data_IF_795112825703
#
_entry.id   IF_795112825703
#
_cell.length_a   1.000
_cell.length_b   1.000
_cell.length_c   1.000
_cell.angle_alpha   90.00
_cell.angle_beta   90.00
_cell.angle_gamma   90.00
#
_symmetry.space_group_name_H-M   'P 1'
#
loop_
_entity.id
_entity.type
_entity.pdbx_description
1 polymer ?
#
# COMPACT_ATOMS: atom_id res chain seq x y z
N UNK A 1 0.95 -6.33 16.49
CA UNK A 1 1.90 -5.88 15.93
C UNK A 1 2.07 -6.79 14.73
N UNK A 2 2.37 -5.53 14.04
CA UNK A 2 3.06 -6.43 12.59
C UNK A 2 4.04 -7.41 13.25
N UNK A 3 4.09 -8.85 11.71
CA UNK A 3 5.03 -9.77 11.63
C UNK A 3 6.21 -9.70 11.50
N UNK A 4 7.20 -9.98 12.09
CA UNK A 4 8.70 -10.07 11.73
C UNK A 4 8.85 -11.47 10.93
N UNK A 5 10.04 -11.58 10.11
CA UNK A 5 10.47 -12.51 9.89
C UNK A 5 11.45 -13.18 10.38
N UNK A 6 11.11 -14.40 10.66
CA UNK A 6 11.51 -15.12 10.99
C UNK A 6 13.15 -15.87 10.51
N UNK A 7 14.11 -16.19 11.41
CA UNK A 7 15.49 -16.98 10.85
C UNK A 7 15.75 -17.79 9.32
N UNK A 8 15.86 -17.30 8.45
CA UNK A 8 16.31 -17.64 7.46
C UNK A 8 14.51 -17.36 5.97
N UNK A 9 13.80 -16.98 6.24
CA UNK A 9 12.85 -16.18 5.56
C UNK A 9 13.24 -14.99 4.91
N UNK A 10 13.13 -15.15 3.80
CA UNK A 10 13.28 -13.81 3.04
C UNK A 10 12.04 -13.10 2.80
N UNK A 11 10.81 -13.50 3.17
CA UNK A 11 9.46 -13.09 2.94
C UNK A 11 8.34 -13.32 3.84
N UNK A 12 7.70 -12.68 4.47
CA UNK A 12 6.21 -12.88 5.06
C UNK A 12 5.25 -13.79 4.10
N UNK A 13 4.73 -14.74 4.60
CA UNK A 13 3.62 -15.09 4.11
C UNK A 13 2.51 -14.36 3.95
N UNK A 14 1.31 -14.57 3.16
CA UNK A 14 0.31 -13.91 2.90
C UNK A 14 -0.55 -13.70 3.89
N UNK A 15 -0.99 -14.30 4.39
CA UNK A 15 -1.72 -14.33 6.14
C UNK A 15 -0.77 -13.21 7.06
N UNK A 16 0.63 -13.53 6.85
CA UNK A 16 1.61 -12.64 7.98
C UNK A 16 1.34 -11.18 7.53
N UNK A 17 1.60 -10.99 6.29
CA UNK A 17 1.61 -9.77 5.32
C UNK A 17 0.12 -9.28 5.69
N UNK A 18 -0.90 -9.74 5.15
CA UNK A 18 -2.21 -9.28 5.12
C UNK A 18 -2.82 -8.88 6.56
N UNK A 19 -2.53 -9.53 8.07
CA UNK A 19 -2.21 -9.14 8.91
C UNK A 19 -1.91 -7.65 9.78
N UNK A 20 -0.32 -8.15 8.86
CA UNK A 20 0.38 -6.46 9.37
C UNK A 20 -0.06 -5.49 8.46
N UNK A 21 -0.72 -5.45 7.34
CA UNK A 21 -1.28 -4.49 6.77
C UNK A 21 -2.93 -4.00 7.84
N UNK A 22 -3.45 -5.02 7.84
CA UNK A 22 -4.57 -4.29 8.85
C UNK A 22 -4.41 -3.64 10.15
N UNK A 23 -3.40 -4.16 10.44
CA UNK A 23 -2.53 -3.10 11.98
C UNK A 23 -2.37 -2.18 11.38
N UNK A 24 -1.53 -1.89 10.08
CA UNK A 24 -1.41 -0.17 9.82
C UNK A 24 -2.13 0.38 9.02
N UNK A 25 -2.92 0.04 8.65
CA UNK A 25 -4.16 0.95 8.26
C UNK A 25 -4.95 1.38 9.65
N UNK A 26 -5.24 0.29 10.66
CA UNK A 26 -6.05 0.94 12.18
C UNK A 26 -4.80 1.50 12.57
N UNK A 27 -4.05 1.59 12.40
CA UNK A 27 -2.81 2.79 12.98
C UNK A 27 -2.91 3.78 12.92
N UNK A 28 -3.13 3.92 11.72
CA UNK A 28 -3.81 5.86 11.11
C UNK A 28 -4.84 6.40 11.25
N UNK A 29 -5.84 5.35 12.08
CA UNK A 29 -6.90 6.28 12.44
C UNK A 29 -6.38 6.56 13.39
N UNK A 30 -5.49 6.00 14.51
CA UNK A 30 -5.25 6.18 15.72
C UNK A 30 -4.43 7.65 16.16
N UNK A 31 -3.18 7.03 14.57
CA UNK A 31 -2.22 8.42 14.64
C UNK A 31 -2.64 9.67 14.28
N UNK A 32 -3.85 9.42 13.49
CA UNK A 32 -4.75 11.04 13.41
C UNK A 32 -5.46 11.41 14.15
N UNK A 33 -5.67 10.77 15.27
CA UNK A 33 -6.07 11.26 16.64
C UNK A 33 -5.21 11.53 17.35
N UNK A 34 -3.88 11.03 17.44
CA UNK A 34 -2.94 11.27 18.39
C UNK A 34 -2.25 12.51 17.83
N UNK A 35 -2.34 12.61 16.50
CA UNK A 35 -2.02 13.94 16.11
C UNK A 35 -2.52 15.32 16.25
N UNK A 36 -3.44 14.88 16.58
CA UNK A 36 -4.27 16.02 16.68
C UNK A 36 -4.57 16.25 18.39
N UNK A 37 -4.71 15.42 19.34
CA UNK A 37 -4.10 15.54 20.66
C UNK A 37 -2.91 16.38 20.95
N UNK A 38 -1.83 15.81 20.18
CA UNK A 38 -0.40 16.49 19.77
C UNK A 38 -0.47 18.12 19.72
N UNK A 39 -1.45 18.34 18.13
CA UNK A 39 -1.28 19.61 17.98
C UNK A 39 -2.01 20.43 18.85
N UNK A 40 -2.93 20.17 19.62
CA UNK A 40 -3.72 21.15 20.73
C UNK A 40 -2.67 20.87 22.14
N UNK A 41 -2.68 20.18 22.68
CA UNK A 41 -1.55 19.67 23.84
C UNK A 41 -0.46 19.58 23.56
N UNK A 42 0.62 20.87 23.64
CA UNK A 42 2.18 20.61 22.99
C UNK A 42 2.74 19.58 24.63
N UNK A 43 2.05 19.58 25.36
CA UNK A 43 2.49 18.31 26.64
C UNK A 43 3.09 17.17 26.16
N UNK A 44 1.65 16.47 25.39
CA UNK A 44 1.71 15.05 24.65
C UNK A 44 2.73 14.95 23.73
N UNK A 45 3.42 15.91 22.62
CA UNK A 45 4.10 16.25 21.93
C UNK A 45 5.23 16.14 22.44
N UNK A 46 5.83 16.19 23.03
CA UNK A 46 7.45 16.05 23.93
C UNK A 46 7.54 14.84 24.97
N UNK A 47 8.59 14.82 25.61
CA UNK A 47 9.26 14.04 26.33
C UNK A 47 8.33 14.02 27.56
N UNK A 48 7.86 13.44 28.25
CA UNK A 48 7.32 13.65 29.60
C UNK A 48 7.81 13.27 30.01
N UNK A 49 7.97 13.96 31.59
CA UNK A 49 8.54 13.78 32.67
C UNK A 49 8.08 12.70 33.95
N UNK A 50 8.82 11.69 34.42
CA UNK A 50 8.71 10.74 34.83
C UNK A 50 7.76 10.78 35.85
N UNK A 51 7.62 11.63 37.06
CA UNK A 51 7.04 12.26 37.81
C UNK A 51 5.61 12.51 37.61
N UNK A 52 5.55 12.81 36.06
CA UNK A 52 3.73 12.84 35.42
C UNK A 52 3.27 11.55 34.96
N UNK A 53 4.21 10.66 35.41
CA UNK A 53 3.68 9.11 34.30
C UNK A 53 2.60 8.85 35.33
N UNK A 54 2.52 8.81 36.99
CA UNK A 54 1.25 7.71 37.15
C UNK A 54 -0.08 9.00 37.33
N UNK A 55 0.16 10.24 36.11
CA UNK A 55 -1.18 10.83 36.31
C UNK A 55 -1.72 10.87 34.65
N UNK A 56 -1.03 10.15 33.66
CA UNK A 56 -1.16 10.13 32.49
C UNK A 56 -2.41 10.19 31.69
N UNK A 57 -3.03 9.05 32.28
CA UNK A 57 -4.24 8.48 32.24
C UNK A 57 -5.05 9.90 32.18
N UNK A 58 -5.11 10.36 33.80
CA UNK A 58 -5.81 11.51 33.91
C UNK A 58 -6.05 12.71 33.03
N UNK A 59 -4.64 13.33 32.64
CA UNK A 59 -4.36 14.49 31.80
C UNK A 59 -4.46 13.65 30.38
N UNK A 60 -4.85 12.45 29.81
CA UNK A 60 -5.55 12.36 28.38
C UNK A 60 -7.09 12.29 28.45
N UNK A 61 -7.18 11.52 29.26
CA UNK A 61 -9.07 12.26 29.72
C UNK A 61 -9.89 13.12 30.21
N UNK A 62 -8.84 14.51 30.82
CA UNK A 62 -8.69 15.62 30.78
C UNK A 62 -9.03 16.20 29.14
N UNK A 63 -7.84 15.73 28.49
CA UNK A 63 -7.54 16.56 27.60
C UNK A 63 -8.81 16.35 26.49
N UNK A 64 -9.06 14.89 26.21
CA UNK A 64 -10.12 14.34 25.49
C UNK A 64 -11.55 14.73 26.28
N UNK A 65 -11.62 15.52 26.94
CA UNK A 65 -12.82 16.39 28.02
C UNK A 65 -13.00 17.45 26.85
N UNK A 66 -11.42 18.11 27.29
CA UNK A 66 -11.76 19.20 26.22
C UNK A 66 -12.02 19.35 25.11
N UNK A 67 -11.20 18.68 24.60
CA UNK A 67 -11.49 18.48 22.81
C UNK A 67 -12.71 18.26 22.28
N UNK A 68 -13.76 17.28 23.21
CA UNK A 68 -15.29 17.16 22.97
C UNK A 68 -15.87 18.13 22.81
N UNK A 69 -15.70 19.24 24.29
CA UNK A 69 -16.59 20.05 24.38
C UNK A 69 -16.28 21.31 23.68
N UNK A 70 -15.36 21.59 23.15
CA UNK A 70 -14.89 23.05 22.42
C UNK A 70 -14.02 22.68 21.29
N UNK A 71 -13.21 21.64 20.59
CA UNK A 71 -13.24 21.68 19.52
C UNK A 71 -13.74 21.59 18.20
N UNK A 72 -13.89 20.92 17.19
CA UNK A 72 -14.27 20.07 16.15
C UNK A 72 -13.87 18.56 16.10
N UNK A 73 -14.69 18.06 16.09
CA UNK A 73 -14.42 16.32 15.59
C UNK A 73 -13.70 16.64 14.41
N UNK A 74 -12.43 15.41 14.63
CA UNK A 74 -11.79 15.12 13.63
C UNK A 74 -12.78 14.36 12.78
N UNK A 75 -13.02 14.69 11.51
CA UNK A 75 -14.08 13.51 10.74
C UNK A 75 -13.16 12.82 10.20
N UNK A 76 -13.22 11.23 9.92
CA UNK A 76 -12.88 10.57 9.09
C UNK A 76 -13.89 10.04 7.99
N UNK A 77 -14.31 10.98 7.06
CA UNK A 77 -15.30 9.69 6.25
C UNK A 77 -14.95 8.87 5.79
N UNK A 78 -13.56 8.64 5.55
CA UNK A 78 -13.35 7.70 4.77
C UNK A 78 -13.51 6.32 5.28
N UNK A 79 -13.07 6.01 6.95
CA UNK A 79 -12.78 5.27 8.07
C UNK A 79 -14.09 4.99 8.33
N UNK A 80 -14.99 4.14 7.52
CA UNK A 80 -15.85 3.58 7.92
C UNK A 80 -16.16 2.05 8.71
N UNK A 81 -17.05 1.62 9.31
CA UNK A 81 -17.30 0.45 9.73
C UNK A 81 -17.13 -0.38 8.89
N UNK A 82 -18.23 -0.63 7.48
CA UNK A 82 -18.45 -1.18 6.36
C UNK A 82 -17.00 -1.31 5.23
N UNK A 83 -16.09 -0.06 5.73
CA UNK A 83 -14.82 -0.27 5.11
C UNK A 83 -14.08 -1.31 5.79
N UNK A 84 -14.06 -1.27 7.42
CA UNK A 84 -13.64 -1.89 8.12
C UNK A 84 -13.49 -3.74 8.11
N UNK A 85 -15.33 -3.51 7.76
CA UNK A 85 -15.37 -5.40 7.79
C UNK A 85 -15.10 -5.60 5.51
N UNK A 86 -15.21 -5.17 4.90
CA UNK A 86 -14.18 -4.95 3.77
C UNK A 86 -13.31 -5.87 3.64
N UNK A 87 -12.36 -4.68 4.36
CA UNK A 87 -11.27 -4.91 4.52
C UNK A 87 -10.67 -6.53 5.30
N UNK A 88 -11.10 -6.88 6.17
CA UNK A 88 -11.23 -7.92 7.13
C UNK A 88 -11.55 -8.85 6.20
N UNK A 89 -12.70 -9.30 5.47
CA UNK A 89 -13.15 -10.05 4.49
C UNK A 89 -12.07 -10.41 3.45
N UNK A 90 -11.34 -9.23 2.82
CA UNK A 90 -10.11 -9.62 1.72
C UNK A 90 -8.81 -9.82 2.34
N UNK A 91 -8.50 -9.66 3.55
CA UNK A 91 -7.51 -10.13 3.73
C UNK A 91 -7.55 -11.56 4.45
N UNK A 92 -8.68 -12.32 4.49
CA UNK A 92 -8.83 -13.98 3.93
C UNK A 92 -8.71 -14.24 2.46
N UNK A 93 -8.36 -13.45 1.75
CA UNK A 93 -9.32 -14.27 0.68
C UNK A 93 -7.14 -14.54 0.16
N UNK A 94 -7.29 -15.32 -0.97
CA UNK A 94 -6.30 -16.02 -1.32
C UNK A 94 -6.31 -15.04 -2.65
N UNK A 95 -4.23 -14.47 -2.76
CA UNK A 95 -4.25 -13.72 -4.40
C UNK A 95 -3.76 -14.67 -5.33
N UNK A 96 -4.89 -14.49 -6.21
CA UNK A 96 -4.99 -15.26 -6.93
C UNK A 96 -3.62 -15.17 -8.24
N UNK A 97 -3.06 -14.12 -8.11
CA UNK A 97 -2.13 -14.32 -8.75
C UNK A 97 -0.39 -14.48 -8.27
N UNK A 98 -0.77 -14.72 -7.15
CA UNK A 98 0.43 -15.45 -6.36
C UNK A 98 0.31 -17.08 -6.59
N UNK A 99 -0.89 -17.07 -6.44
CA UNK A 99 -1.49 -18.96 -6.86
C UNK A 99 -0.91 -19.17 -8.04
N UNK A 100 -0.84 -18.55 -9.41
CA UNK A 100 -1.16 -18.73 -10.34
C UNK A 100 0.66 -19.09 -10.40
N UNK A 101 1.33 -17.71 -9.96
CA UNK A 101 2.84 -17.73 -10.33
C UNK A 101 3.65 -19.01 -9.61
N UNK A 102 3.03 -19.49 -8.49
CA UNK A 102 3.39 -20.45 -7.59
C UNK A 102 3.17 -21.94 -8.58
N UNK A 103 2.27 -22.04 -8.83
CA UNK A 103 1.17 -23.28 -9.58
C UNK A 103 2.09 -23.69 -11.32
N UNK A 104 2.38 -22.36 -11.86
CA UNK A 104 2.70 -22.54 -13.34
C UNK A 104 4.69 -21.87 -13.10
N UNK A 105 4.95 -22.21 -11.85
CA UNK A 105 6.62 -21.69 -11.05
C UNK A 105 7.19 -20.25 -12.27
N UNK A 106 6.36 -19.53 -12.68
CA UNK A 106 6.79 -18.48 -13.31
C UNK A 106 7.50 -17.76 -13.11
N UNK A 107 8.34 -17.95 -11.78
CA UNK A 107 9.10 -17.11 -11.01
C UNK A 107 10.28 -17.70 -11.96
N UNK A 108 10.49 -18.92 -11.82
CA UNK A 108 11.58 -19.39 -12.66
C UNK A 108 11.67 -19.04 -13.84
N UNK A 109 10.55 -19.17 -14.45
CA UNK A 109 10.50 -18.67 -16.55
C UNK A 109 11.63 -17.53 -16.02
N UNK A 110 12.43 -17.73 -17.26
CA UNK A 110 13.33 -16.96 -17.86
C UNK A 110 12.82 -15.61 -18.61
N UNK A 111 12.73 -14.42 -18.54
CA UNK A 111 12.03 -13.37 -19.08
C UNK A 111 12.33 -12.64 -20.09
N UNK A 112 12.09 -12.11 -21.18
CA UNK A 112 12.54 -11.40 -22.13
C UNK A 112 12.63 -9.73 -22.10
N UNK A 113 13.48 -9.28 -21.05
CA UNK A 113 13.02 -7.99 -20.75
C UNK A 113 13.51 -6.74 -21.50
N UNK A 114 12.38 -6.20 -22.41
CA UNK A 114 12.79 -4.59 -22.75
C UNK A 114 12.62 -3.49 -21.79
N UNK A 115 12.85 -2.22 -22.12
CA UNK A 115 12.24 -0.76 -21.36
C UNK A 115 10.89 -0.60 -21.86
N UNK A 116 10.21 -0.38 -20.55
CA UNK A 116 8.91 -0.45 -20.32
C UNK A 116 8.54 1.26 -21.34
N UNK A 117 7.92 0.99 -21.75
CA UNK A 117 6.81 2.13 -23.14
C UNK A 117 5.37 2.03 -22.98
N UNK A 118 5.05 2.71 -23.26
CA UNK A 118 3.22 2.66 -23.11
C UNK A 118 2.92 2.35 -24.30
N UNK A 119 3.49 2.15 -25.36
CA UNK A 119 3.19 1.51 -26.81
C UNK A 119 3.08 -0.17 -26.40
N UNK A 120 3.59 -0.23 -25.18
CA UNK A 120 4.03 -1.78 -25.33
C UNK A 120 2.78 -2.58 -24.42
N UNK A 121 1.99 -1.65 -23.90
CA UNK A 121 0.74 -2.13 -22.78
C UNK A 121 -0.29 -1.34 -23.41
N UNK A 122 -0.72 -1.36 -24.79
CA UNK A 122 -1.42 -0.21 -25.45
C UNK A 122 -3.19 -0.52 -24.70
N UNK A 123 -3.93 -2.14 -24.10
CA UNK A 123 -4.75 -2.43 -23.42
C UNK A 123 -4.83 -2.16 -21.97
N UNK A 124 -3.65 -1.80 -21.62
CA UNK A 124 -3.12 -1.95 -19.90
C UNK A 124 -4.35 -0.84 -19.30
N UNK A 125 -5.14 -0.94 -17.99
CA UNK A 125 -6.20 -0.25 -18.01
C UNK A 125 -5.43 1.34 -17.46
N UNK A 126 -6.16 2.81 -17.56
CA UNK A 126 -5.81 3.75 -17.58
C UNK A 126 -6.23 4.13 -15.76
N UNK A 127 -5.09 3.92 -14.34
CA UNK A 127 -5.50 4.18 -13.59
C UNK A 127 -5.28 6.00 -13.05
N UNK A 128 -6.94 6.50 -12.49
CA UNK A 128 -6.49 8.13 -12.35
C UNK A 128 -5.78 7.97 -10.48
N UNK A 129 -5.13 9.29 -10.72
CA UNK A 129 -4.54 9.14 -9.18
C UNK A 129 -5.69 8.76 -7.93
N UNK A 130 -7.07 9.64 -8.42
CA UNK A 130 -8.28 9.42 -7.18
C UNK A 130 -8.70 7.58 -7.51
N UNK A 131 -8.62 7.34 -8.54
CA UNK A 131 -9.03 5.34 -8.72
C UNK A 131 -7.87 5.37 -7.68
N UNK A 132 -6.55 5.04 -8.02
CA UNK A 132 -5.91 4.50 -7.37
C UNK A 132 -5.75 4.75 -5.40
N UNK A 133 -5.95 5.96 -5.69
CA UNK A 133 -6.18 6.95 -3.72
C UNK A 133 -7.75 5.75 -3.03
N UNK A 134 -8.84 5.26 -3.83
CA UNK A 134 -9.70 4.82 -3.55
C UNK A 134 -9.27 3.13 -3.25
N UNK A 135 -8.62 2.55 -4.65
CA UNK A 135 -8.18 0.95 -4.48
C UNK A 135 -7.22 0.65 -3.53
N UNK A 136 -6.02 1.71 -3.24
CA UNK A 136 -5.41 1.44 -2.39
C UNK A 136 -5.94 1.55 -0.81
N UNK A 137 -7.19 2.42 -0.54
CA UNK A 137 -7.85 2.26 0.65
C UNK A 137 -8.73 0.93 0.57
N UNK A 138 -9.11 0.12 -0.14
CA UNK A 138 -9.71 -1.00 -0.45
C UNK A 138 -8.46 -2.20 -0.76
N UNK A 139 -7.42 -2.18 -1.39
CA UNK A 139 -6.65 -3.36 -1.39
C UNK A 139 -5.64 -3.33 -0.81
N UNK A 140 -5.18 -3.09 0.25
CA UNK A 140 -4.01 -2.78 0.95
C UNK A 140 -2.79 -2.80 0.72
N UNK A 141 -2.37 -2.45 -0.65
CA UNK A 141 -1.06 -2.06 -1.27
C UNK A 141 -0.31 -1.38 -1.14
N UNK A 142 -0.63 -0.18 -0.81
CA UNK A 142 0.39 0.83 -0.90
C UNK A 142 -0.29 1.50 0.53
N UNK A 143 0.45 2.39 0.99
CA UNK A 143 0.10 3.66 1.62
C UNK A 143 -0.81 4.62 1.02
N UNK A 144 -1.91 5.76 1.57
CA UNK A 144 -1.84 7.24 0.60
C UNK A 144 -0.58 7.96 0.53
N UNK A 145 0.39 8.01 1.21
CA UNK A 145 1.69 8.71 1.14
C UNK A 145 2.64 8.29 0.30
N UNK A 146 2.69 6.87 -0.28
CA UNK A 146 3.10 6.49 -1.03
C UNK A 146 2.73 6.79 -2.21
N UNK A 147 1.24 6.70 -2.96
CA UNK A 147 0.87 7.46 -3.84
C UNK A 147 1.50 9.05 -4.40
N UNK A 148 1.40 9.50 -3.51
CA UNK A 148 1.66 11.26 -3.67
C UNK A 148 2.91 11.57 -4.02
N UNK A 149 3.62 10.45 -3.50
CA UNK A 149 5.37 10.34 -3.53
C UNK A 149 5.74 9.83 -4.99
N UNK A 150 4.67 9.00 -5.49
CA UNK A 150 5.15 8.09 -7.10
C UNK A 150 5.38 8.99 -8.30
N UNK A 151 4.77 10.18 -8.15
CA UNK A 151 5.65 11.21 -9.21
C UNK A 151 7.06 11.54 -9.50
N UNK A 152 7.02 11.86 -7.99
CA UNK A 152 8.60 12.45 -7.87
C UNK A 152 9.69 11.00 -7.96
N UNK A 153 9.45 10.04 -7.47
CA UNK A 153 9.67 8.67 -7.28
C UNK A 153 10.04 8.57 -9.09
N UNK A 154 9.10 8.57 -9.89
CA UNK A 154 9.19 8.09 -11.35
C UNK A 154 10.22 8.98 -11.82
N UNK A 155 10.11 10.68 -11.84
CA UNK A 155 11.05 11.71 -11.91
C UNK A 155 12.50 11.31 -11.64
N UNK A 156 12.80 10.80 -10.49
CA UNK A 156 14.10 10.55 -10.07
C UNK A 156 14.69 9.17 -10.45
N UNK A 157 13.97 7.97 -10.65
CA UNK A 157 14.21 6.95 -11.11
C UNK A 157 14.48 6.46 -12.33
N UNK A 158 13.42 7.36 -13.51
CA UNK A 158 12.97 7.38 -14.60
C UNK A 158 13.98 8.40 -15.71
N UNK A 159 14.32 9.58 -14.93
CA UNK A 159 14.61 10.73 -15.57
C UNK A 159 16.42 11.21 -15.49
N UNK A 160 16.53 10.76 -13.86
CA UNK A 160 17.84 11.13 -13.73
C UNK A 160 18.63 9.47 -13.32
N UNK A 161 18.26 8.55 -13.48
CA UNK A 161 19.04 7.19 -13.02
C UNK A 161 18.38 6.81 -14.31
N UNK A 162 19.69 6.33 -15.26
CA UNK A 162 19.08 4.92 -16.77
C UNK A 162 19.34 3.78 -16.53
N UNK A 163 19.71 3.42 -15.38
CA UNK A 163 19.84 2.10 -15.17
C UNK A 163 18.61 1.74 -14.26
N UNK A 164 17.58 2.57 -13.57
CA UNK A 164 16.86 2.08 -12.82
C UNK A 164 15.10 2.49 -13.52
N UNK A 165 15.58 2.03 -14.88
CA UNK A 165 14.17 1.64 -16.20
C UNK A 165 13.24 0.36 -15.63
N UNK A 166 12.37 0.86 -15.46
CA UNK A 166 11.11 -0.12 -15.18
C UNK A 166 11.25 -1.05 -16.68
N UNK A 167 11.61 -2.32 -16.13
CA UNK A 167 11.05 -3.50 -17.62
C UNK A 167 9.97 -4.38 -17.86
N UNK A 168 9.44 -4.51 -18.61
CA UNK A 168 8.60 -5.32 -19.26
C UNK A 168 8.69 -6.45 -19.62
N UNK A 169 8.41 -7.84 -19.24
CA UNK A 169 8.30 -8.87 -19.77
C UNK A 169 7.74 -8.79 -21.17
N UNK A 170 8.28 -8.89 -22.32
CA UNK A 170 7.28 -9.75 -23.60
C UNK A 170 6.45 -11.29 -23.14
N UNK A 171 6.59 -11.55 -22.26
CA UNK A 171 5.65 -13.02 -22.04
C UNK A 171 4.26 -12.20 -22.27
N UNK A 172 3.51 -12.48 -23.42
CA UNK A 172 2.98 -11.90 -24.33
C UNK A 172 1.64 -13.00 -23.69
N UNK A 173 1.00 -12.77 -22.65
CA UNK A 173 -0.31 -13.43 -22.01
C UNK A 173 -1.08 -12.03 -22.15
N UNK A 174 -2.25 -11.94 -22.33
CA UNK A 174 -3.84 -10.64 -22.31
C UNK A 174 -3.71 -10.80 -21.06
N UNK A 175 -4.33 -9.42 -20.61
CA UNK A 175 -4.73 -9.13 -19.43
C UNK A 175 -3.43 -9.64 -18.30
N UNK A 176 -2.30 -9.93 -18.18
CA UNK A 176 -1.11 -10.39 -17.34
C UNK A 176 0.38 -9.88 -17.64
N UNK A 177 0.69 -9.42 -16.86
CA UNK A 177 1.84 -8.36 -16.91
C UNK A 177 3.34 -9.04 -15.96
N UNK A 178 4.30 -9.17 -16.62
CA UNK A 178 5.39 -9.08 -15.36
C UNK A 178 6.26 -8.00 -15.53
N UNK A 179 6.29 -7.33 -14.28
CA UNK A 179 7.44 -5.90 -14.81
C UNK A 179 8.45 -5.94 -13.39
N UNK A 180 9.65 -5.70 -14.33
CA UNK A 180 10.88 -5.68 -13.43
C UNK A 180 11.19 -4.23 -13.17
N UNK A 181 11.56 -4.35 -11.39
CA UNK A 181 11.84 -2.53 -10.81
C UNK A 181 13.31 -2.96 -10.34
N UNK A 182 13.88 -1.71 -10.41
CA UNK A 182 15.35 -1.65 -9.78
C UNK A 182 15.03 -0.90 -8.42
N UNK A 183 15.56 -1.61 -7.48
CA UNK A 183 15.57 -1.04 -6.33
C UNK A 183 16.77 0.16 -6.03
N UNK A 184 16.06 1.39 -5.36
CA UNK A 184 17.50 2.36 -5.28
C UNK A 184 18.02 2.28 -3.89
N UNK A 185 17.46 1.44 -3.25
CA UNK A 185 18.32 1.40 -1.74
C UNK A 185 19.25 0.08 -1.72
N UNK A 186 20.56 -0.10 -1.32
CA UNK A 186 21.29 -0.69 -1.29
C UNK A 186 21.59 -2.30 -1.83
N UNK A 187 22.47 -2.47 -2.90
CA UNK A 187 22.70 -3.82 -3.86
C UNK A 187 21.91 -3.93 -4.98
N UNK A 188 21.10 -3.06 -5.45
CA UNK A 188 20.63 -2.99 -6.52
C UNK A 188 19.56 -4.47 -7.05
N UNK A 189 18.61 -4.22 -6.02
CA UNK A 189 18.44 -5.74 -6.50
C UNK A 189 16.75 -5.41 -6.78
N UNK A 190 16.86 -6.55 -7.58
CA UNK A 190 15.61 -6.62 -8.88
C UNK A 190 14.48 -7.43 -8.36
N UNK A 191 13.54 -6.42 -8.54
CA UNK A 191 12.29 -6.52 -7.86
C UNK A 191 11.16 -7.40 -8.92
N UNK A 192 10.65 -8.14 -9.14
CA UNK A 192 9.62 -8.64 -10.17
C UNK A 192 8.40 -8.31 -9.44
N UNK A 193 7.31 -8.26 -10.55
CA UNK A 193 6.04 -7.70 -10.00
C UNK A 193 5.50 -8.30 -10.90
N UNK A 194 4.10 -9.04 -11.22
CA UNK A 194 3.07 -9.82 -11.17
C UNK A 194 1.93 -8.91 -12.14
N UNK A 195 1.21 -8.19 -12.52
CA UNK A 195 -0.08 -7.80 -12.67
C UNK A 195 -1.10 -8.60 -13.33
N UNK A 196 -1.99 -8.48 -12.75
CA UNK A 196 -3.62 -9.17 -13.77
C UNK A 196 -3.87 -8.43 -13.35
N UNK A 197 -5.19 -7.87 -14.84
CA UNK A 197 -6.11 -7.12 -15.19
C UNK A 197 -6.92 -7.09 -16.69
N UNK A 198 -8.13 -6.70 -16.16
CA UNK A 198 -8.87 -6.54 -17.41
C UNK A 198 -8.38 -5.49 -18.63
N UNK A 199 -8.43 -6.19 -20.12
CA UNK A 199 -7.82 -5.25 -20.66
C UNK A 199 -8.98 -4.39 -21.37
N UNK A 200 -8.65 -3.01 -22.10
CA UNK A 200 -9.67 -2.03 -22.07
C UNK A 200 -10.59 -2.53 -23.85
N UNK A 201 -11.52 -3.01 -22.92
CA UNK A 201 -12.41 -3.30 -23.94
C UNK A 201 -13.66 -2.17 -24.01
N UNK A 202 -13.39 -1.31 -25.34
CA UNK A 202 -14.99 0.21 -25.76
C UNK A 202 -16.06 -0.13 -24.98
N UNK A 203 -16.49 -1.19 -24.28
CA UNK A 203 -17.60 -1.27 -23.65
C UNK A 203 -18.08 -0.88 -22.26
N UNK A 204 -18.68 -0.35 -21.80
CA UNK A 204 -18.67 0.32 -20.23
C UNK A 204 -18.89 -0.86 -19.29
N UNK A 205 -18.23 -1.19 -18.39
CA UNK A 205 -18.94 -1.48 -16.97
C UNK A 205 -18.05 -1.39 -16.31
N UNK A 206 -18.22 -1.01 -14.88
CA UNK A 206 -17.16 -1.27 -14.00
C UNK A 206 -16.67 -1.97 -13.20
N UNK A 207 -16.27 -3.04 -13.80
CA UNK A 207 -15.38 -4.10 -12.57
C UNK A 207 -13.71 -3.23 -12.38
N UNK A 208 -13.33 -3.80 -11.34
CA UNK A 208 -12.08 -3.27 -10.70
C UNK A 208 -10.89 -3.83 -11.68
N UNK A 209 -10.51 -2.77 -12.48
CA UNK A 209 -9.41 -3.16 -13.54
C UNK A 209 -8.08 -3.87 -13.22
N UNK A 210 -7.96 -4.16 -12.25
CA UNK A 210 -7.10 -4.64 -11.30
C UNK A 210 -7.74 -5.91 -10.95
N UNK A 211 -7.18 -7.25 -11.50
CA UNK A 211 -7.72 -8.52 -10.94
C UNK A 211 -6.54 -8.52 -9.29
N UNK A 212 -5.23 -8.65 -9.84
CA UNK A 212 -4.29 -8.56 -8.39
C UNK A 212 -3.26 -8.20 -9.03
N UNK A 213 -1.72 -8.21 -7.68
CA UNK A 213 -0.80 -8.20 -8.01
C UNK A 213 0.01 -8.89 -7.02
N UNK A 214 1.52 -9.41 -7.42
CA UNK A 214 2.22 -10.11 -6.48
C UNK A 214 3.60 -9.94 -6.59
#
# INVERSE_FOLDING_TARGET
>A
MPSLLDRGQSQLTTEQANNSRIVSKSRWIVEARNGYLKSIFKFFGGSINTSHICHLRDFLLIAGAIINKFFEPVIMSDATVDLAESMRQRALESNVVQARVDVENLRNKRGNWIALEEAQIPLFPQLTPDYLRNYHLRNFTCGTYQIGIAPSYIQDNVLEDREAQFQLDQFNEPGFIRVRIYSRYRNAIRHQLWIAFIEINNEESEPDPILGSY
#
